data_IF_399728395183
#
_entry.id   IF_399728395183
#
_cell.length_a   1.000
_cell.length_b   1.000
_cell.length_c   1.000
_cell.angle_alpha   90.00
_cell.angle_beta   90.00
_cell.angle_gamma   90.00
#
_symmetry.space_group_name_H-M   'P 1'
#
loop_
_entity.id
_entity.type
_entity.pdbx_description
1 polymer ?
#
# COMPACT_ATOMS: atom_id res chain seq x y z
N UNK A 1 74.61 13.15 26.39
CA UNK A 1 75.97 14.37 26.26
C UNK A 1 74.77 15.48 26.88
N UNK A 2 75.11 15.87 28.22
CA UNK A 2 74.99 17.59 28.28
C UNK A 2 73.18 18.14 28.17
N UNK A 3 72.96 17.73 29.59
CA UNK A 3 72.08 18.44 30.50
C UNK A 3 71.36 20.02 30.55
N UNK A 4 70.65 20.37 31.34
CA UNK A 4 70.07 21.59 31.63
C UNK A 4 69.37 22.67 31.43
N UNK A 5 68.09 23.18 31.56
CA UNK A 5 68.21 23.46 33.17
C UNK A 5 66.36 24.42 33.11
N UNK A 6 65.86 23.76 34.27
CA UNK A 6 64.69 24.75 34.54
C UNK A 6 64.96 26.54 34.88
N UNK A 7 63.92 27.39 34.65
CA UNK A 7 63.30 27.81 36.15
C UNK A 7 61.88 28.21 36.15
N UNK A 8 61.26 27.61 37.22
CA UNK A 8 60.45 28.21 37.68
C UNK A 8 60.09 29.71 37.98
N UNK A 9 59.14 29.88 38.10
CA UNK A 9 58.41 31.32 38.12
C UNK A 9 56.72 30.89 38.66
N UNK A 10 57.16 30.98 40.03
CA UNK A 10 56.16 31.34 40.92
C UNK A 10 55.09 32.17 40.72
N UNK A 11 53.99 32.84 40.26
CA UNK A 11 52.91 34.04 40.52
C UNK A 11 51.61 33.10 40.89
N UNK A 12 51.45 33.88 41.85
CA UNK A 12 50.70 33.45 43.50
C UNK A 12 49.12 34.22 42.82
N UNK A 13 47.78 33.14 43.40
CA UNK A 13 46.22 33.78 43.79
C UNK A 13 45.64 35.13 43.16
N UNK A 14 44.65 34.33 42.34
CA UNK A 14 43.38 35.07 43.02
C UNK A 14 42.30 33.72 43.42
N UNK A 15 41.67 33.71 44.17
CA UNK A 15 40.54 33.00 44.78
C UNK A 15 39.34 33.89 44.29
N UNK A 16 38.47 32.92 42.59
CA UNK A 16 37.57 33.98 43.06
C UNK A 16 36.47 32.82 43.33
N UNK A 17 35.82 32.63 44.31
CA UNK A 17 34.95 31.66 44.72
C UNK A 17 33.60 32.10 43.87
N UNK A 18 33.25 31.43 42.85
CA UNK A 18 32.36 31.61 42.23
C UNK A 18 30.91 30.37 42.53
N UNK A 19 30.30 30.35 42.85
CA UNK A 19 29.15 29.66 43.52
C UNK A 19 28.54 29.03 42.43
N UNK A 20 28.79 27.62 42.04
CA UNK A 20 28.61 26.95 40.83
C UNK A 20 27.56 26.46 41.87
N UNK A 21 26.08 26.84 41.13
CA UNK A 21 24.76 26.81 41.17
C UNK A 21 24.81 25.27 40.29
N UNK A 22 24.83 24.22 41.13
CA UNK A 22 23.97 22.96 40.58
C UNK A 22 22.75 23.38 39.75
N UNK A 23 22.71 23.02 38.36
CA UNK A 23 21.71 22.93 37.49
C UNK A 23 22.10 21.68 37.22
N UNK A 24 20.82 20.70 37.41
CA UNK A 24 20.80 19.27 37.04
C UNK A 24 20.47 19.39 35.19
N UNK A 25 21.66 19.35 34.78
CA UNK A 25 21.88 18.19 33.35
C UNK A 25 20.68 18.26 32.85
N UNK A 26 18.89 18.87 32.73
CA UNK A 26 17.97 18.03 32.02
C UNK A 26 18.69 17.19 30.92
N UNK A 27 18.85 15.80 30.80
CA UNK A 27 18.97 15.46 29.40
C UNK A 27 17.61 15.49 28.79
N UNK A 28 17.84 16.56 27.65
CA UNK A 28 16.85 16.31 27.03
C UNK A 28 16.51 15.21 26.15
N UNK A 29 15.73 13.86 26.33
CA UNK A 29 15.82 12.91 25.83
C UNK A 29 14.97 13.53 24.26
N UNK A 30 15.86 13.53 23.55
CA UNK A 30 14.67 13.99 21.77
C UNK A 30 14.34 12.61 22.09
N UNK A 31 13.25 12.47 22.06
CA UNK A 31 12.50 11.64 21.92
C UNK A 31 11.90 11.62 20.18
N UNK A 32 12.85 11.17 19.52
CA UNK A 32 12.54 10.75 18.08
C UNK A 32 11.76 10.59 17.82
N UNK A 33 10.08 10.96 17.84
CA UNK A 33 8.86 10.46 17.12
C UNK A 33 9.06 9.83 15.64
N UNK A 34 9.24 8.53 15.45
CA UNK A 34 9.15 8.28 14.33
C UNK A 34 7.66 8.47 14.19
N UNK A 35 7.15 9.39 13.19
CA UNK A 35 6.00 10.02 12.84
C UNK A 35 5.91 8.73 11.66
N UNK A 36 5.44 7.46 11.83
CA UNK A 36 4.93 6.50 10.44
C UNK A 36 3.80 7.11 10.37
N UNK A 37 4.15 7.96 9.00
CA UNK A 37 3.06 8.55 8.22
C UNK A 37 2.33 7.19 7.33
N UNK A 38 1.31 6.51 8.06
CA UNK A 38 0.48 5.80 7.46
C UNK A 38 -0.12 6.54 6.55
N UNK A 39 0.50 6.27 4.88
CA UNK A 39 -0.05 6.91 3.95
C UNK A 39 -1.29 6.12 3.82
N UNK A 40 -2.58 6.56 4.07
CA UNK A 40 -3.62 5.91 3.62
C UNK A 40 -3.99 6.24 2.40
N UNK A 41 -4.05 4.98 1.73
CA UNK A 41 -4.42 4.58 -0.05
C UNK A 41 -6.32 4.69 -0.12
N UNK A 42 -6.91 5.67 -0.53
CA UNK A 42 -7.96 6.00 -0.84
C UNK A 42 -8.41 5.12 -1.61
N UNK A 43 -9.55 4.34 -1.87
CA UNK A 43 -10.20 3.82 -2.97
C UNK A 43 -11.31 5.10 -3.43
N UNK A 44 -11.95 5.23 -4.54
CA UNK A 44 -12.68 5.82 -4.90
C UNK A 44 -13.95 5.23 -4.91
N UNK A 45 -15.18 5.73 -4.09
CA UNK A 45 -16.40 5.45 -4.22
C UNK A 45 -16.99 5.89 -5.52
N UNK A 46 -16.50 6.03 -6.75
CA UNK A 46 -17.37 6.52 -7.74
C UNK A 46 -16.14 5.60 -8.74
N UNK A 47 -17.02 5.00 -10.17
CA UNK A 47 -16.37 4.69 -11.41
C UNK A 47 -15.61 5.68 -11.77
N UNK A 48 -14.19 4.86 -12.14
CA UNK A 48 -13.50 6.22 -13.26
C UNK A 48 -13.88 6.42 -14.29
N UNK A 49 -13.47 7.41 -14.90
CA UNK A 49 -13.79 7.67 -15.92
C UNK A 49 -13.45 6.51 -17.63
N UNK A 50 -14.72 6.70 -17.90
CA UNK A 50 -14.92 5.29 -19.28
C UNK A 50 -15.11 4.20 -19.08
N UNK A 51 -15.17 3.88 -17.48
CA UNK A 51 -15.80 2.39 -16.68
C UNK A 51 -17.26 2.44 -17.51
N UNK A 52 -17.72 1.15 -17.34
CA UNK A 52 -18.65 0.16 -18.13
C UNK A 52 -19.99 0.70 -16.92
N UNK A 53 -21.21 1.38 -17.42
CA UNK A 53 -22.32 1.31 -16.72
C UNK A 53 -22.84 0.30 -16.23
N UNK A 54 -23.53 0.26 -14.98
CA UNK A 54 -24.20 -0.59 -14.08
C UNK A 54 -24.94 -1.97 -15.25
N UNK A 55 -25.51 -1.16 -16.28
CA UNK A 55 -26.71 -2.07 -16.83
C UNK A 55 -25.51 -2.84 -17.79
N UNK A 56 -24.44 -2.43 -18.34
CA UNK A 56 -23.22 -2.95 -19.05
C UNK A 56 -23.20 -4.12 -18.02
N UNK A 57 -22.14 -3.82 -17.09
CA UNK A 57 -21.78 -4.93 -15.51
C UNK A 57 -22.67 -5.99 -15.32
N UNK A 58 -23.83 -5.82 -15.98
CA UNK A 58 -24.50 -6.94 -15.54
C UNK A 58 -25.07 -7.68 -16.70
N UNK A 59 -24.89 -6.80 -17.92
CA UNK A 59 -24.74 -7.39 -18.88
C UNK A 59 -23.69 -8.72 -19.41
N UNK A 60 -22.22 -7.91 -18.89
CA UNK A 60 -20.80 -8.85 -18.54
C UNK A 60 -21.10 -10.49 -17.23
N UNK A 61 -22.18 -9.66 -16.56
CA UNK A 61 -22.57 -10.72 -15.57
C UNK A 61 -22.86 -11.88 -16.22
N UNK A 62 -23.91 -11.73 -16.50
CA UNK A 62 -24.84 -12.56 -17.83
C UNK A 62 -24.50 -13.46 -18.53
N UNK A 63 -23.39 -12.64 -19.49
CA UNK A 63 -22.57 -13.21 -20.54
C UNK A 63 -21.54 -14.35 -20.06
N UNK A 64 -20.95 -14.38 -18.58
CA UNK A 64 -20.24 -15.19 -18.00
C UNK A 64 -21.05 -16.31 -17.30
N UNK A 65 -22.27 -15.78 -17.64
CA UNK A 65 -22.98 -17.57 -17.06
C UNK A 65 -23.88 -17.60 -16.01
N UNK A 66 -23.89 -15.94 -15.28
CA UNK A 66 -24.50 -15.99 -13.84
C UNK A 66 -25.89 -15.85 -14.42
N UNK A 67 -26.48 -15.09 -12.89
CA UNK A 67 -27.93 -15.70 -13.28
C UNK A 67 -28.43 -14.86 -12.15
N UNK A 68 -29.61 -13.46 -11.73
CA UNK A 68 -29.91 -13.60 -10.24
C UNK A 68 -29.31 -12.56 -10.09
N UNK A 69 -28.49 -11.37 -10.18
CA UNK A 69 -27.60 -10.24 -9.82
C UNK A 69 -28.04 -9.37 -9.09
N UNK A 70 -27.51 -9.69 -8.04
CA UNK A 70 -28.03 -8.78 -6.79
C UNK A 70 -26.80 -7.71 -5.78
N UNK A 71 -26.73 -6.83 -4.93
CA UNK A 71 -25.88 -6.19 -4.38
C UNK A 71 -24.54 -5.38 -5.10
N UNK A 72 -25.47 -5.10 -6.43
CA UNK A 72 -24.29 -4.61 -7.48
C UNK A 72 -23.82 -3.17 -7.00
N UNK A 73 -22.54 -2.85 -7.09
CA UNK A 73 -22.27 -1.37 -6.39
C UNK A 73 -20.87 -1.48 -6.49
N UNK A 74 -20.22 -0.44 -6.97
CA UNK A 74 -18.91 -0.08 -7.45
C UNK A 74 -18.18 0.54 -6.01
N UNK A 75 -17.29 -0.55 -5.86
CA UNK A 75 -16.20 -0.29 -3.92
C UNK A 75 -15.08 -0.98 -4.86
N UNK A 76 -13.94 -0.37 -3.79
CA UNK A 76 -12.56 -0.50 -3.89
C UNK A 76 -11.76 -0.92 -4.94
N UNK A 77 -12.46 0.07 -6.09
CA UNK A 77 -11.83 0.19 -7.58
C UNK A 77 -12.83 -0.76 -8.43
N UNK A 78 -13.66 -1.73 -7.95
CA UNK A 78 -14.37 -2.82 -8.86
C UNK A 78 -15.47 -2.61 -8.73
N UNK A 79 -16.11 -3.17 -9.20
CA UNK A 79 -17.80 -3.84 -9.66
C UNK A 79 -17.85 -5.09 -8.65
N UNK A 80 -18.64 -4.84 -7.54
CA UNK A 80 -18.91 -5.91 -6.68
C UNK A 80 -20.27 -5.94 -6.69
N UNK A 81 -20.93 -7.68 -7.09
CA UNK A 81 -21.54 -7.97 -6.74
C UNK A 81 -21.89 -9.46 -5.99
N UNK A 82 -23.31 -10.10 -5.70
CA UNK A 82 -23.46 -11.36 -5.83
C UNK A 82 -24.08 -12.14 -7.03
N UNK A 83 -24.02 -13.22 -7.59
CA UNK A 83 -24.90 -13.27 -8.10
C UNK A 83 -24.88 -15.17 -8.63
N UNK A 84 -25.98 -16.12 -9.13
CA UNK A 84 -26.18 -17.08 -9.02
C UNK A 84 -25.26 -17.94 -10.18
N UNK A 85 -24.48 -18.91 -9.80
CA UNK A 85 -23.96 -19.22 -10.79
C UNK A 85 -24.76 -21.05 -11.74
N UNK A 86 -23.79 -21.42 -11.86
CA UNK A 86 -24.73 -22.31 -12.79
C UNK A 86 -25.70 -23.77 -12.23
N UNK A 87 -24.76 -23.88 -11.07
CA UNK A 87 -25.17 -25.01 -9.80
C UNK A 87 -26.00 -24.22 -8.81
N UNK A 88 -26.41 -23.20 -8.96
CA UNK A 88 -27.22 -22.28 -8.41
C UNK A 88 -26.61 -21.75 -6.96
N UNK A 89 -25.75 -22.05 -6.67
CA UNK A 89 -24.87 -21.10 -5.48
C UNK A 89 -25.08 -19.79 -5.63
N UNK A 90 -25.09 -19.03 -4.67
CA UNK A 90 -24.45 -17.61 -4.39
C UNK A 90 -23.17 -17.56 -4.63
N UNK A 91 -22.27 -16.71 -5.40
CA UNK A 91 -20.96 -16.48 -5.94
C UNK A 91 -20.71 -15.08 -5.52
N UNK A 92 -19.77 -14.65 -4.65
CA UNK A 92 -19.10 -13.14 -4.71
C UNK A 92 -18.71 -13.06 -6.42
N UNK A 93 -18.62 -11.65 -6.73
CA UNK A 93 -18.04 -11.22 -7.88
C UNK A 93 -17.43 -10.42 -7.80
N UNK A 94 -16.34 -10.14 -7.88
CA UNK A 94 -15.78 -8.41 -8.95
C UNK A 94 -15.80 -8.16 -10.42
N UNK A 95 -15.89 -6.95 -10.76
CA UNK A 95 -15.96 -6.94 -12.32
C UNK A 95 -15.27 -5.83 -12.47
N UNK A 96 -14.24 -6.10 -13.46
CA UNK A 96 -13.58 -4.77 -13.85
C UNK A 96 -14.05 -3.57 -14.17
N UNK A 97 -14.06 -2.54 -14.10
CA UNK A 97 -14.92 -1.38 -14.63
C UNK A 97 -14.47 -1.24 -15.87
N UNK A 98 -13.05 -1.05 -16.74
CA UNK A 98 -13.02 -1.08 -17.70
C UNK A 98 -13.28 -2.03 -18.89
N UNK A 99 -13.31 -3.23 -18.24
CA UNK A 99 -13.42 -4.58 -19.25
C UNK A 99 -14.35 -5.11 -19.47
N UNK A 100 -15.09 -5.44 -18.17
CA UNK A 100 -16.27 -6.12 -17.71
C UNK A 100 -15.94 -7.18 -17.87
N UNK A 101 -14.31 -7.31 -17.17
CA UNK A 101 -14.14 -8.95 -16.89
C UNK A 101 -14.97 -9.38 -15.49
N UNK A 102 -14.98 -11.09 -15.27
CA UNK A 102 -15.81 -10.97 -13.90
C UNK A 102 -15.00 -12.27 -13.47
N UNK A 103 -14.63 -11.65 -12.11
CA UNK A 103 -13.13 -12.46 -11.46
C UNK A 103 -14.72 -13.09 -10.21
N UNK A 104 -14.76 -14.64 -10.25
CA UNK A 104 -15.61 -15.04 -9.11
C UNK A 104 -14.53 -15.26 -8.31
N UNK A 105 -15.18 -15.42 -6.42
CA UNK A 105 -14.44 -15.47 -5.45
C UNK A 105 -13.64 -16.76 -5.26
N UNK A 106 -14.61 -17.89 -5.66
CA UNK A 106 -14.48 -19.19 -5.61
C UNK A 106 -13.65 -19.82 -7.06
N UNK A 107 -13.09 -18.95 -7.60
CA UNK A 107 -11.82 -19.18 -8.48
C UNK A 107 -10.55 -19.21 -8.48
N UNK A 108 -9.63 -20.17 -9.10
CA UNK A 108 -8.23 -20.10 -8.25
C UNK A 108 -7.27 -19.01 -8.88
N UNK A 109 -6.50 -19.20 -8.59
CA UNK A 109 -5.46 -17.90 -8.99
C UNK A 109 -4.64 -18.90 -9.80
N UNK A 110 -4.59 -18.12 -11.45
CA UNK A 110 -3.25 -19.24 -12.23
C UNK A 110 -1.89 -18.43 -11.39
N UNK A 111 -1.58 -17.47 -10.91
CA UNK A 111 -0.36 -16.71 -10.34
C UNK A 111 -0.52 -17.11 -9.35
N UNK A 112 1.07 -17.02 -8.75
CA UNK A 112 0.96 -16.95 -7.07
C UNK A 112 1.95 -15.15 -6.97
N UNK A 113 1.87 -15.21 -5.70
CA UNK A 113 2.68 -14.04 -4.71
C UNK A 113 3.66 -13.88 -5.30
N UNK A 114 4.92 -14.44 -5.99
CA UNK A 114 6.17 -13.77 -6.72
C UNK A 114 5.86 -13.61 -8.34
N UNK A 115 4.71 -14.41 -8.77
CA UNK A 115 4.50 -13.88 -10.47
C UNK A 115 4.00 -13.01 -9.99
N UNK A 116 3.00 -12.35 -9.43
CA UNK A 116 2.32 -11.24 -9.26
C UNK A 116 3.16 -9.74 -9.13
N UNK A 117 3.53 -10.03 -8.18
CA UNK A 117 4.78 -9.37 -7.56
C UNK A 117 6.50 -8.71 -9.05
N UNK A 118 6.63 -9.92 -9.56
CA UNK A 118 7.19 -9.61 -10.72
C UNK A 118 6.92 -8.84 -11.85
N UNK A 119 5.09 -9.20 -12.05
CA UNK A 119 4.60 -8.70 -12.99
C UNK A 119 4.66 -7.46 -12.76
N UNK A 120 4.27 -6.88 -11.61
CA UNK A 120 3.56 -5.37 -11.53
C UNK A 120 5.23 -4.86 -11.16
N UNK A 121 6.71 -5.38 -10.61
CA UNK A 121 7.58 -4.89 -11.31
C UNK A 121 8.00 -4.21 -12.75
N UNK A 122 7.93 -5.41 -13.32
CA UNK A 122 7.69 -5.39 -14.84
C UNK A 122 6.73 -4.32 -15.32
N UNK A 123 5.59 -4.26 -14.95
CA UNK A 123 4.84 -2.58 -15.63
C UNK A 123 5.69 -1.63 -14.47
N UNK A 124 6.77 -1.37 -13.70
CA UNK A 124 7.09 -0.49 -13.89
C UNK A 124 6.80 -0.26 -12.09
N UNK A 125 6.16 -0.77 -11.45
CA UNK A 125 6.05 -0.36 -10.23
C UNK A 125 7.10 -0.47 -8.84
N UNK A 126 7.12 0.07 -7.98
CA UNK A 126 8.23 -0.46 -7.36
C UNK A 126 7.54 -0.42 -5.40
N UNK A 127 8.89 -0.96 -4.76
CA UNK A 127 8.41 -1.81 -3.53
C UNK A 127 6.90 -1.89 -3.36
N UNK A 128 6.57 -3.63 -4.60
CA UNK A 128 5.66 -4.05 -4.12
C UNK A 128 5.85 -5.05 -2.93
N UNK A 129 4.33 -4.82 -2.06
CA UNK A 129 4.06 -5.71 -0.90
C UNK A 129 2.65 -5.80 -0.68
N UNK A 130 2.87 -6.99 0.51
CA UNK A 130 0.95 -6.74 1.18
C UNK A 130 0.17 -7.72 -0.38
N UNK A 131 1.11 -8.62 -0.62
CA UNK A 131 0.44 -9.03 -2.16
C UNK A 131 -0.30 -10.49 -1.41
N UNK A 132 -1.72 -10.11 -1.60
CA UNK A 132 -2.56 -11.34 -1.23
C UNK A 132 -3.94 -11.66 -2.49
N UNK A 133 -4.48 -12.85 -2.55
CA UNK A 133 -5.23 -13.17 -2.94
C UNK A 133 -6.06 -13.15 -2.47
N UNK A 134 -7.38 -12.56 -2.49
CA UNK A 134 -8.95 -12.21 -1.96
C UNK A 134 -9.99 -11.59 -2.85
N UNK A 135 -10.74 -12.53 -2.49
CA UNK A 135 -12.55 -12.01 -3.58
C UNK A 135 -12.28 -12.39 -4.85
N UNK A 136 -11.74 -13.10 -5.51
CA UNK A 136 -10.82 -13.44 -6.75
C UNK A 136 -10.12 -12.79 -7.54
N UNK A 137 -9.43 -11.63 -7.00
CA UNK A 137 -8.34 -11.18 -7.60
C UNK A 137 -7.35 -10.93 -6.39
N UNK A 138 -6.12 -10.42 -6.70
CA UNK A 138 -4.69 -10.17 -6.09
C UNK A 138 -5.09 -8.77 -5.77
N UNK A 139 -4.48 -8.80 -4.59
CA UNK A 139 -4.24 -7.31 -4.02
C UNK A 139 -2.72 -6.90 -3.71
N UNK A 140 -2.76 -5.53 -3.67
CA UNK A 140 -1.11 -5.36 -3.57
C UNK A 140 -1.15 -3.45 -3.10
N UNK A 141 0.19 -4.01 -2.20
CA UNK A 141 0.50 -2.06 -2.22
C UNK A 141 1.69 -2.05 -3.03
N UNK A 142 1.91 -1.14 -3.64
CA UNK A 142 2.83 -0.34 -4.79
C UNK A 142 3.25 0.94 -4.34
N UNK A 143 5.11 1.15 -5.05
CA UNK A 143 5.18 2.75 -5.87
C UNK A 143 4.79 2.78 -6.96
N UNK A 144 4.20 4.01 -7.58
CA UNK A 144 4.45 4.24 -8.69
C UNK A 144 5.51 4.61 -9.88
N UNK A 145 6.13 4.47 -11.09
CA UNK A 145 7.16 5.42 -11.39
C UNK A 145 7.93 6.81 -10.41
N UNK A 146 6.45 7.20 -10.20
CA UNK A 146 6.57 8.69 -9.73
C UNK A 146 6.82 8.62 -8.33
N UNK A 147 6.97 7.39 -7.51
CA UNK A 147 7.00 7.76 -6.39
C UNK A 147 6.09 7.15 -4.90
N UNK A 148 4.96 7.76 -6.14
CA UNK A 148 3.69 7.69 -5.22
C UNK A 148 2.75 6.31 -5.15
N UNK A 149 2.43 6.22 -3.76
CA UNK A 149 1.87 5.29 -2.39
C UNK A 149 0.65 4.88 -3.48
N UNK A 150 -0.05 3.69 -3.80
CA UNK A 150 -0.94 3.35 -4.61
C UNK A 150 -1.14 1.79 -4.28
N UNK A 151 -2.97 1.39 -3.53
CA UNK A 151 -3.23 0.53 -3.68
C UNK A 151 -3.69 -0.50 -5.19
N UNK A 152 -3.43 -1.51 -5.80
CA UNK A 152 -3.68 -2.25 -6.97
C UNK A 152 -4.57 -3.44 -6.89
N UNK A 153 -5.70 -3.48 -7.29
CA UNK A 153 -6.29 -4.83 -7.76
C UNK A 153 -6.00 -5.74 -9.03
N UNK A 154 -5.18 -6.82 -8.96
CA UNK A 154 -4.31 -7.26 -10.00
C UNK A 154 -5.08 -8.73 -10.50
N UNK A 155 -5.38 -8.98 -12.10
CA UNK A 155 -6.03 -10.03 -12.34
C UNK A 155 -5.17 -11.24 -12.08
N UNK A 156 -5.53 -12.47 -11.72
CA UNK A 156 -5.30 -13.80 -11.25
C UNK A 156 -5.00 -14.50 -12.51
N UNK A 157 -5.17 -14.18 -13.66
CA UNK A 157 -4.73 -14.51 -15.10
C UNK A 157 -3.74 -14.85 -15.10
N UNK A 158 -3.27 -13.28 -15.36
CA UNK A 158 -2.34 -12.81 -16.52
C UNK A 158 -1.50 -11.62 -15.87
N UNK A 159 -1.50 -11.49 -14.61
CA UNK A 159 -1.33 -10.50 -13.75
C UNK A 159 -1.38 -8.81 -13.84
N UNK A 160 -2.22 -8.30 -15.02
CA UNK A 160 -2.92 -6.91 -15.31
C UNK A 160 -3.36 -6.27 -14.38
N UNK A 161 -3.50 -5.30 -14.25
CA UNK A 161 -3.64 -4.37 -13.25
C UNK A 161 -5.20 -3.66 -13.43
N UNK A 162 -5.94 -4.24 -12.81
CA UNK A 162 -7.42 -4.23 -13.19
C UNK A 162 -7.80 -2.85 -12.44
N UNK A 163 -7.54 -2.56 -11.51
CA UNK A 163 -7.70 -1.11 -10.86
C UNK A 163 -6.87 -0.80 -9.95
N UNK A 164 -6.57 0.67 -9.78
CA UNK A 164 -5.76 1.17 -9.00
C UNK A 164 -6.59 2.60 -7.99
N UNK A 165 -6.14 2.59 -6.61
CA UNK A 165 -6.07 3.80 -5.98
C UNK A 165 -5.93 4.79 -6.48
N UNK A 166 -6.03 5.46 -5.98
CA UNK A 166 -6.25 7.36 -5.88
C UNK A 166 -4.84 7.32 -4.88
N UNK A 167 -3.68 8.46 -5.18
CA UNK A 167 -3.22 9.40 -4.51
C UNK A 167 -4.15 9.92 -3.53
#
# INVERSE_FOLDING_TARGET
MIKRILPLLIGLLVFDVAVAQDQPATARSVTSTMQTTTTVTTWTSEPPSGALTEDAIKAAIAGAGYKEVKDLRFKDGVWRSQARGGNKQWVKLAVGPLSGKVYPADSPSRLNENEVSAKLAGAGYQNVKHVKFEEGLWDADAKTPRGTDVALLVDPTDGSVVAKSRD
#
